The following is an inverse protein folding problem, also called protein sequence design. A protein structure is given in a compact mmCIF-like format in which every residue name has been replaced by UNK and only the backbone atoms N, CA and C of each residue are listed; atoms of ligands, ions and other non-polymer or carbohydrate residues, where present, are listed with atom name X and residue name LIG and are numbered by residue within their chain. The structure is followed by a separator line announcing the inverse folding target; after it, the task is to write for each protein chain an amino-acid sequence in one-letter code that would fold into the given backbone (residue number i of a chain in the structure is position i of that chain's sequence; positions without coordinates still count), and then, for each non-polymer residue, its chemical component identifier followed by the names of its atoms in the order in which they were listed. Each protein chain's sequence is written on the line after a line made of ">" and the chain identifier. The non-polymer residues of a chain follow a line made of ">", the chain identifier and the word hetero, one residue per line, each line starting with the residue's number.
data_IF_301078706607
#
_entry.id   IF_301078706607
#
_cell.length_a   1.000
_cell.length_b   1.000
_cell.length_c   1.000
_cell.angle_alpha   90.00
_cell.angle_beta   90.00
_cell.angle_gamma   90.00
#
_symmetry.space_group_name_H-M   'P 1'
#
loop_
_entity.id
_entity.type
_entity.pdbx_description
1 polymer ?
#
# COMPACT_ATOMS: atom_id res chain seq x y z
N UNK A 1 -19.45 -38.73 15.08
CA UNK A 1 -18.66 -38.73 13.10
C UNK A 1 -17.79 -37.33 12.80
N UNK A 2 -16.81 -37.25 13.43
CA UNK A 2 -15.89 -36.27 13.67
C UNK A 2 -14.23 -36.14 13.22
N UNK A 3 -14.22 -37.67 13.67
CA UNK A 3 -12.56 -38.21 13.38
C UNK A 3 -12.15 -37.97 11.48
N UNK A 4 -13.04 -38.03 10.32
CA UNK A 4 -12.53 -37.91 9.22
C UNK A 4 -12.27 -36.86 8.85
N UNK A 5 -12.32 -35.72 9.25
CA UNK A 5 -12.66 -34.43 8.80
C UNK A 5 -11.05 -33.97 9.12
N UNK A 6 -9.91 -34.00 10.70
CA UNK A 6 -8.78 -33.54 10.77
C UNK A 6 -7.79 -34.59 10.04
N UNK A 7 -8.01 -35.68 9.40
CA UNK A 7 -6.95 -36.29 8.64
C UNK A 7 -6.55 -35.94 7.31
N UNK A 8 -8.01 -35.15 6.77
CA UNK A 8 -7.67 -33.90 5.64
C UNK A 8 -6.95 -32.61 5.83
N UNK A 9 -7.10 -32.08 7.28
CA UNK A 9 -6.44 -30.52 7.39
C UNK A 9 -5.30 -30.55 7.39
N UNK A 10 -4.58 -31.95 8.26
CA UNK A 10 -3.10 -32.47 8.18
C UNK A 10 -2.30 -32.90 6.95
N UNK A 11 -3.03 -33.32 6.06
CA UNK A 11 -2.27 -33.33 4.72
C UNK A 11 -2.43 -31.89 3.90
N UNK A 12 -3.58 -31.35 4.19
CA UNK A 12 -3.52 -29.86 3.17
C UNK A 12 -2.39 -28.87 4.21
N UNK A 13 -2.09 -29.39 5.33
CA UNK A 13 -0.75 -28.60 5.84
C UNK A 13 0.10 -29.25 6.08
N UNK A 14 0.42 -29.96 5.19
CA UNK A 14 1.64 -31.17 4.33
C UNK A 14 2.61 -30.79 3.33
N UNK A 15 1.74 -29.46 2.63
CA UNK A 15 2.22 -28.56 1.25
C UNK A 15 2.46 -27.37 2.52
N UNK A 16 2.78 -27.25 3.31
CA UNK A 16 3.74 -26.04 4.18
C UNK A 16 4.97 -25.58 2.81
N UNK A 17 5.58 -26.35 2.79
CA UNK A 17 6.41 -26.54 2.13
C UNK A 17 6.81 -25.97 0.34
N UNK A 18 5.90 -26.67 -0.16
CA UNK A 18 5.72 -26.62 -1.95
C UNK A 18 5.36 -25.12 -1.98
N UNK A 19 6.19 -25.25 -3.34
CA UNK A 19 6.21 -23.86 -4.31
C UNK A 19 4.75 -23.08 -4.07
N UNK A 20 4.00 -23.77 -4.33
CA UNK A 20 2.60 -23.11 -4.55
C UNK A 20 1.94 -22.81 -3.89
N UNK A 21 2.65 -23.26 -1.82
CA UNK A 21 1.58 -22.92 -0.87
C UNK A 21 2.42 -21.52 -0.83
N UNK A 22 4.00 -21.45 -1.10
CA UNK A 22 4.31 -20.58 -1.05
C UNK A 22 4.12 -19.26 -1.29
N UNK A 23 3.69 -19.24 -2.95
CA UNK A 23 3.31 -18.22 -3.77
C UNK A 23 1.87 -17.57 -3.20
N UNK A 24 0.84 -18.61 -2.85
CA UNK A 24 -0.16 -18.36 -2.01
C UNK A 24 -0.04 -17.37 -1.21
N UNK A 25 0.78 -17.63 -0.18
CA UNK A 25 0.71 -17.00 0.93
C UNK A 25 1.76 -15.62 0.93
N UNK A 26 2.55 -15.77 -0.30
CA UNK A 26 2.98 -14.27 -0.64
C UNK A 26 1.98 -13.42 -0.96
N UNK A 27 1.04 -13.97 -1.83
CA UNK A 27 -0.01 -13.50 -2.66
C UNK A 27 -1.07 -12.91 -1.78
N UNK A 28 -1.47 -13.60 -0.64
CA UNK A 28 -2.64 -13.39 0.49
C UNK A 28 -1.79 -12.40 1.26
N UNK A 29 -0.53 -12.05 1.67
CA UNK A 29 0.38 -11.48 2.14
C UNK A 29 -0.08 -9.92 1.45
N UNK A 30 0.65 -10.02 0.14
CA UNK A 30 0.27 -8.51 -0.90
C UNK A 30 -1.01 -8.43 -0.72
N UNK A 31 -1.73 -9.19 -0.85
CA UNK A 31 -3.57 -8.72 -1.47
C UNK A 31 -4.16 -8.23 0.15
N UNK A 32 -3.57 -8.78 1.08
CA UNK A 32 -3.87 -8.03 3.30
C UNK A 32 -3.22 -7.06 2.81
N UNK A 33 -2.06 -6.68 2.66
CA UNK A 33 -1.06 -5.22 3.38
C UNK A 33 -1.96 -4.12 1.76
N UNK A 34 -2.27 -4.39 0.37
CA UNK A 34 -2.79 -3.62 -0.48
C UNK A 34 -4.13 -2.61 0.02
N UNK A 35 -5.22 -4.44 0.21
CA UNK A 35 -6.21 -4.11 0.78
C UNK A 35 -6.44 -2.80 2.38
N UNK A 36 -5.27 -3.18 2.86
CA UNK A 36 -4.83 -2.10 4.32
C UNK A 36 -4.49 -0.87 3.82
N UNK A 37 -3.76 -0.83 2.45
CA UNK A 37 -2.97 0.44 2.34
C UNK A 37 -4.87 1.30 1.43
N UNK A 38 -5.13 0.44 1.09
CA UNK A 38 -6.47 0.73 0.13
C UNK A 38 -7.40 1.43 1.44
N UNK A 39 -7.47 0.71 1.95
CA UNK A 39 -8.97 1.22 3.69
C UNK A 39 -8.26 2.60 4.76
N UNK A 40 -6.84 2.58 4.28
CA UNK A 40 -6.04 3.68 5.27
C UNK A 40 -6.26 4.95 4.80
N UNK A 41 -6.06 4.79 3.06
CA UNK A 41 -5.99 6.05 2.12
C UNK A 41 -7.20 6.49 1.76
N UNK A 42 -8.09 5.46 2.49
CA UNK A 42 -9.52 6.40 1.82
C UNK A 42 -9.98 7.15 3.14
N UNK A 43 -9.48 6.68 4.38
CA UNK A 43 -9.62 7.43 5.37
C UNK A 43 -8.85 8.84 5.80
N UNK A 44 -7.24 8.88 5.31
CA UNK A 44 -6.65 9.57 5.03
C UNK A 44 -5.43 9.70 4.13
N UNK A 45 -6.58 10.59 3.44
CA UNK A 45 -5.01 10.49 1.67
C UNK A 45 -3.98 11.20 2.28
N UNK A 46 -3.23 10.39 2.02
CA UNK A 46 -2.07 11.56 1.57
C UNK A 46 -1.44 12.15 0.54
N UNK A 47 -0.70 12.91 0.55
CA UNK A 47 -0.19 14.06 -0.41
C UNK A 47 0.40 12.75 -1.68
N UNK A 48 1.24 12.15 -1.40
CA UNK A 48 1.72 11.19 -2.82
C UNK A 48 1.31 9.39 -2.31
N UNK A 49 0.37 9.40 -1.59
CA UNK A 49 -0.95 8.18 -1.64
C UNK A 49 -0.88 7.11 -3.16
N UNK A 50 -0.79 5.48 -3.03
CA UNK A 50 -0.64 5.02 -4.02
C UNK A 50 -2.16 4.78 -4.59
N UNK A 51 -2.78 4.63 -3.98
CA UNK A 51 -4.59 4.58 -4.85
C UNK A 51 -5.38 5.77 -4.44
N UNK A 52 -4.90 6.75 -3.53
CA UNK A 52 -5.85 7.87 -3.13
C UNK A 52 -5.02 9.18 -3.21
N UNK A 53 -4.65 10.23 -3.78
CA UNK A 53 -4.07 11.18 -3.66
C UNK A 53 -4.82 12.59 -3.10
N UNK A 54 -3.97 13.13 -1.85
CA UNK A 54 -4.91 14.51 -1.58
C UNK A 54 -5.16 15.36 -2.51
N UNK A 55 -6.26 15.70 -2.57
CA UNK A 55 -6.74 16.70 -3.47
C UNK A 55 -6.65 18.90 -3.03
N UNK A 56 -5.72 18.43 -1.89
CA UNK A 56 -5.32 19.38 -0.77
C UNK A 56 -4.44 20.29 -1.89
N UNK A 57 -4.23 21.48 -2.23
CA UNK A 57 -3.09 21.93 -2.97
C UNK A 57 -2.37 21.83 -1.95
N UNK A 58 -0.78 21.33 -2.49
CA UNK A 58 0.32 21.66 -1.41
C UNK A 58 0.59 23.45 -0.94
N UNK A 59 1.01 23.62 0.28
CA UNK A 59 0.59 24.69 0.84
C UNK A 59 1.84 25.21 0.27
N UNK A 60 2.31 26.51 -0.62
CA UNK A 60 3.29 27.40 -0.84
C UNK A 60 4.36 27.96 0.14
N UNK A 61 5.20 27.50 0.29
CA UNK A 61 5.65 28.47 1.68
C UNK A 61 6.35 29.86 1.06
N UNK A 62 6.36 30.90 1.90
CA UNK A 62 6.71 32.05 1.46
C UNK A 62 8.28 31.80 0.67
N UNK A 63 9.06 30.78 0.89
CA UNK A 63 10.37 30.61 0.43
C UNK A 63 10.03 29.79 -1.09
N UNK A 64 9.16 29.03 -1.29
CA UNK A 64 9.08 28.66 -2.75
C UNK A 64 8.46 29.87 -3.33
N UNK A 65 7.34 30.53 -2.87
CA UNK A 65 7.19 32.13 -3.67
C UNK A 65 8.34 32.71 -3.81
N UNK A 66 9.36 33.03 -3.02
CA UNK A 66 10.42 33.84 -3.15
C UNK A 66 11.30 33.25 -4.24
N UNK A 67 11.50 31.72 -4.35
CA UNK A 67 12.17 31.07 -5.11
C UNK A 67 11.75 31.00 -6.69
N UNK A 68 10.57 30.74 -6.81
CA UNK A 68 9.56 31.32 -7.84
C UNK A 68 9.84 32.67 -8.30
N UNK A 69 9.48 33.75 -7.92
CA UNK A 69 9.57 34.77 -8.06
C UNK A 69 11.33 35.26 -8.54
N UNK A 70 12.36 33.99 -8.11
CA UNK A 70 13.34 35.14 -8.77
C UNK A 70 13.63 34.50 -10.37
N UNK A 71 12.93 33.85 -10.61
CA UNK A 71 12.85 33.49 -12.30
C UNK A 71 12.64 34.87 -12.65
N UNK A 72 11.78 35.67 -12.19
CA UNK A 72 10.98 36.95 -12.89
C UNK A 72 11.84 38.35 -12.45
N UNK A 73 12.89 38.19 -11.42
CA UNK A 73 13.97 39.26 -11.44
C UNK A 73 14.81 39.49 -12.64
N UNK A 74 14.34 40.80 -12.94
CA UNK A 74 15.47 41.03 -14.06
C UNK A 74 16.72 41.30 -13.47
N UNK A 75 17.42 40.63 -14.17
CA UNK A 75 19.05 40.71 -14.13
C UNK A 75 19.46 41.73 -14.56
N UNK A 76 19.86 43.15 -13.15
CA UNK A 76 20.72 44.79 -13.33
C UNK A 76 21.64 44.52 -13.05
#
# INVERSE_FOLDING_TARGET
>A
MFRRSYNHISRTILLKGSPANKVATWTVAICMSLAWIYLSEKKNPRANGLFFHKNEAEYFTEEDIAQWNKKFRPQN
#
